data_IF_241132709702
#
_entry.id   IF_241132709702
#
_cell.length_a   1.000
_cell.length_b   1.000
_cell.length_c   1.000
_cell.angle_alpha   90.00
_cell.angle_beta   90.00
_cell.angle_gamma   90.00
#
_symmetry.space_group_name_H-M   'P 1'
#
loop_
_entity.id
_entity.type
_entity.pdbx_description
1 polymer ?
#
# COMPACT_ATOMS: atom_id res chain seq x y z
N UNK A 1 -13.91 5.67 -11.48
CA UNK A 1 -12.59 5.63 -11.24
C UNK A 1 -12.33 6.48 -9.92
N UNK A 2 -11.61 6.12 -9.09
CA UNK A 2 -11.47 6.55 -7.70
C UNK A 2 -9.80 7.16 -7.36
N UNK A 3 -10.04 8.71 -7.53
CA UNK A 3 -9.07 9.76 -7.55
C UNK A 3 -8.20 9.33 -6.75
N UNK A 4 -6.74 9.24 -6.98
CA UNK A 4 -5.80 8.76 -6.06
C UNK A 4 -4.85 9.96 -5.54
N UNK A 5 -4.94 10.21 -4.63
CA UNK A 5 -3.98 11.53 -4.24
C UNK A 5 -3.01 10.74 -2.99
N UNK A 6 -1.68 11.82 -3.04
CA UNK A 6 -0.52 10.85 -2.52
C UNK A 6 0.08 12.19 -1.53
N UNK A 7 -0.29 11.99 -0.50
CA UNK A 7 0.60 12.69 0.63
C UNK A 7 1.81 12.97 0.76
N UNK A 8 2.13 14.17 1.39
CA UNK A 8 3.93 13.94 1.43
C UNK A 8 4.62 12.72 2.25
N UNK A 9 3.60 12.46 3.18
CA UNK A 9 4.23 11.28 4.45
C UNK A 9 4.00 10.05 3.36
N UNK A 10 3.40 9.72 2.23
CA UNK A 10 3.02 8.69 1.66
C UNK A 10 4.61 8.50 0.85
N UNK A 11 5.48 9.60 0.49
CA UNK A 11 6.56 9.77 0.02
C UNK A 11 7.92 9.43 0.77
N UNK A 12 7.94 9.28 2.39
CA UNK A 12 8.98 9.36 3.06
C UNK A 12 10.20 8.23 2.98
N UNK A 13 9.54 7.38 2.39
CA UNK A 13 10.33 5.70 2.30
C UNK A 13 10.59 5.34 0.80
N UNK A 14 11.14 6.89 -0.30
CA UNK A 14 11.59 6.18 -1.22
C UNK A 14 10.67 5.51 -2.42
N UNK A 15 9.55 5.53 -1.89
CA UNK A 15 8.13 4.96 -3.46
C UNK A 15 7.72 6.13 -3.76
N UNK A 16 8.08 6.01 -5.25
CA UNK A 16 7.32 7.19 -6.05
C UNK A 16 6.18 7.35 -6.49
N UNK A 17 5.47 8.00 -6.69
CA UNK A 17 4.05 8.16 -7.11
C UNK A 17 3.45 7.18 -7.98
N UNK A 18 3.98 7.14 -9.28
CA UNK A 18 4.36 5.88 -10.18
C UNK A 18 4.15 4.64 -9.58
N UNK A 19 4.71 4.24 -8.73
CA UNK A 19 5.00 2.95 -7.79
C UNK A 19 3.72 2.78 -6.78
N UNK A 20 3.22 4.26 -6.31
CA UNK A 20 2.40 4.13 -5.56
C UNK A 20 0.85 3.95 -6.52
N UNK A 21 1.00 4.38 -7.47
CA UNK A 21 -0.37 4.34 -8.23
C UNK A 21 -1.13 2.87 -9.09
N UNK A 22 0.63 2.38 -9.03
CA UNK A 22 0.34 1.23 -9.98
C UNK A 22 -0.03 0.19 -8.68
N UNK A 23 0.59 -0.10 -7.53
CA UNK A 23 0.17 -0.55 -6.80
C UNK A 23 -1.60 -0.43 -6.06
N UNK A 24 -1.68 0.82 -6.34
CA UNK A 24 -3.40 0.89 -5.81
C UNK A 24 -4.06 0.62 -6.73
N UNK A 25 -4.00 0.74 -8.14
CA UNK A 25 -4.67 0.11 -9.21
C UNK A 25 -4.69 -1.44 -9.58
N UNK A 26 -3.29 -2.10 -9.58
CA UNK A 26 -3.09 -3.58 -9.69
C UNK A 26 -2.68 -3.80 -8.40
N UNK A 27 -2.65 -4.00 -7.12
CA UNK A 27 -2.78 -5.20 -6.43
C UNK A 27 -2.49 -6.30 -6.18
N UNK A 28 -1.74 -7.44 -6.27
CA UNK A 28 -1.46 -8.28 -5.44
C UNK A 28 -2.42 -8.42 -4.13
N UNK A 29 -2.45 -7.73 -3.46
CA UNK A 29 -3.74 -8.17 -2.32
C UNK A 29 -4.07 -7.20 -1.85
N UNK A 30 -5.55 -7.05 -1.08
CA UNK A 30 -5.63 -5.63 -0.87
C UNK A 30 -6.83 -6.38 0.20
N UNK A 31 -6.11 -5.57 1.52
CA UNK A 31 -7.08 -6.27 2.96
C UNK A 31 -7.53 -4.71 3.83
N UNK A 32 -8.78 -4.76 3.57
CA UNK A 32 -9.32 -4.19 4.76
C UNK A 32 -8.61 -3.89 6.58
N UNK A 33 -8.02 -3.21 6.99
CA UNK A 33 -7.25 -2.88 8.23
C UNK A 33 -7.95 -2.15 9.37
N UNK A 34 -7.66 -2.48 10.51
CA UNK A 34 -8.72 -1.71 11.25
C UNK A 34 -8.09 -0.31 11.68
N UNK A 35 -8.58 0.71 11.37
CA UNK A 35 -8.79 2.21 11.77
C UNK A 35 -7.91 2.92 13.21
N UNK A 36 -7.39 3.29 13.79
CA UNK A 36 -7.19 3.73 15.10
C UNK A 36 -8.63 5.07 14.99
N UNK A 37 -8.90 5.72 14.09
CA UNK A 37 -9.41 7.25 14.32
C UNK A 37 -10.83 6.50 13.59
N UNK A 38 -11.72 7.28 14.14
CA UNK A 38 -13.54 7.09 13.87
C UNK A 38 -13.75 7.16 12.64
N UNK A 39 -14.46 6.50 11.87
CA UNK A 39 -15.17 6.77 10.89
C UNK A 39 -13.77 6.48 9.18
N UNK A 40 -12.58 6.06 9.82
CA UNK A 40 -11.51 6.12 8.81
C UNK A 40 -11.88 5.03 8.02
N UNK A 41 -11.99 4.40 6.59
CA UNK A 41 -12.06 3.37 5.85
C UNK A 41 -10.49 2.84 5.34
N UNK A 42 -9.66 2.19 5.86
CA UNK A 42 -8.26 2.11 5.87
C UNK A 42 -8.06 0.75 5.20
N UNK A 43 -7.20 0.79 3.99
CA UNK A 43 -6.61 -0.75 3.08
C UNK A 43 -5.96 -0.27 2.90
N UNK A 44 -5.39 -1.69 3.48
CA UNK A 44 -3.87 -2.23 3.01
C UNK A 44 -3.85 -2.74 1.30
N UNK A 45 -2.84 -2.18 0.94
CA UNK A 45 -2.69 -2.33 -0.92
C UNK A 45 -1.50 -2.59 -1.00
N UNK A 46 -1.10 -4.27 -1.56
CA UNK A 46 0.36 -4.59 -1.72
C UNK A 46 0.76 -5.25 -3.28
N UNK A 47 1.63 -5.05 -3.55
CA UNK A 47 1.97 -5.03 -5.57
C UNK A 47 3.57 -4.85 -5.48
N UNK A 48 3.89 -4.72 -6.43
CA UNK A 48 4.97 -4.61 -7.28
C UNK A 48 4.62 -4.02 -8.59
N UNK A 49 5.71 -3.23 -9.12
CA UNK A 49 5.33 -1.82 -10.63
C UNK A 49 6.00 -3.65 -11.82
N UNK A 50 6.52 -4.42 -11.50
CA UNK A 50 6.52 -5.85 -12.07
C UNK A 50 6.85 -6.94 -11.42
N UNK A 51 6.99 -8.33 -11.60
CA UNK A 51 6.91 -9.50 -11.56
C UNK A 51 8.50 -9.45 -10.89
N UNK A 52 9.33 -8.81 -11.03
CA UNK A 52 11.06 -9.02 -10.76
C UNK A 52 10.98 -7.99 -9.23
N UNK A 53 10.28 -6.99 -9.54
CA UNK A 53 10.42 -6.27 -8.16
C UNK A 53 10.06 -6.31 -6.83
N UNK A 54 10.38 -5.83 -5.85
CA UNK A 54 10.17 -6.21 -4.11
C UNK A 54 8.66 -5.90 -4.39
N UNK A 55 7.81 -6.38 -3.53
CA UNK A 55 6.33 -6.24 -3.16
C UNK A 55 6.63 -4.57 -2.16
N UNK A 56 5.75 -3.86 -2.70
CA UNK A 56 5.23 -2.20 -2.01
C UNK A 56 3.98 -2.51 -0.84
N UNK A 57 4.14 -1.97 0.03
CA UNK A 57 3.03 -2.26 1.04
C UNK A 57 2.44 -0.58 0.95
N UNK A 58 1.48 -0.21 0.51
CA UNK A 58 0.21 0.94 0.58
C UNK A 58 -0.84 1.19 1.36
N UNK A 59 -0.89 1.90 2.36
CA UNK A 59 -1.98 2.41 3.30
C UNK A 59 -2.79 3.51 2.38
N UNK A 60 -4.24 3.06 1.80
CA UNK A 60 -5.06 4.30 1.65
C UNK A 60 -6.48 4.90 2.99
N UNK A 61 -6.68 5.87 2.74
CA UNK A 61 -7.99 5.72 3.35
C UNK A 61 -9.16 5.98 2.09
N UNK A 62 -10.35 5.50 1.95
CA UNK A 62 -11.04 5.48 1.17
C UNK A 62 -12.74 5.97 1.69
N UNK A 63 -12.65 6.62 3.15
CA UNK A 63 -13.82 7.34 4.00
C UNK A 63 -14.56 8.15 2.49
N UNK A 64 -14.18 8.90 1.75
CA UNK A 64 -14.24 9.76 0.49
C UNK A 64 -14.68 8.11 -0.99
N UNK A 65 -15.89 8.17 -0.95
CA UNK A 65 -15.41 6.81 -1.91
C UNK A 65 -15.64 7.01 -3.32
N UNK A 66 -14.90 8.63 -3.81
CA UNK A 66 -14.47 9.62 -4.56
C UNK A 66 -13.08 9.16 -5.28
N UNK A 67 -12.48 9.61 -3.44
CA UNK A 67 -10.82 9.67 -3.47
C UNK A 67 -9.98 8.54 -2.60
N UNK A 68 -8.79 7.95 -2.85
CA UNK A 68 -8.21 7.50 -2.03
C UNK A 68 -6.79 7.83 -1.47
N UNK A 69 -7.13 8.24 -0.21
CA UNK A 69 -5.71 9.28 -0.11
C UNK A 69 -4.60 8.73 0.50
N UNK A 70 -3.92 8.13 0.00
CA UNK A 70 -2.53 7.71 0.28
C UNK A 70 -1.86 8.38 0.84
N UNK A 71 -1.35 7.87 2.37
CA UNK A 71 -0.75 8.59 3.36
C UNK A 71 0.66 7.70 4.02
N UNK A 72 0.71 5.88 3.28
CA UNK A 72 1.81 5.20 4.01
C UNK A 72 2.68 4.75 2.49
N UNK A 73 3.64 4.55 2.13
CA UNK A 73 3.86 3.73 1.08
C UNK A 73 5.65 3.36 1.24
N UNK A 74 5.75 1.84 1.39
CA UNK A 74 6.95 1.66 1.74
C UNK A 74 7.77 -0.09 0.73
N UNK A 75 8.64 -0.08 1.09
CA UNK A 75 8.68 -1.93 0.41
C UNK A 75 8.28 -2.61 1.81
N UNK A 76 7.45 -3.85 1.62
CA UNK A 76 6.42 -4.39 2.12
C UNK A 76 7.41 -5.52 3.29
N UNK A 77 7.13 -5.39 4.53
CA UNK A 77 7.90 -6.04 5.37
C UNK A 77 7.37 -7.47 5.80
N UNK A 78 7.92 -8.37 6.24
CA UNK A 78 7.42 -9.65 6.63
C UNK A 78 6.65 -9.40 7.95
N UNK A 79 6.70 -8.69 8.72
CA UNK A 79 5.50 -8.11 9.92
C UNK A 79 4.45 -8.00 9.66
N UNK A 80 4.05 -6.71 8.08
CA UNK A 80 2.89 -6.51 7.24
C UNK A 80 2.72 -7.71 7.27
N UNK A 81 2.93 -8.91 6.50
CA UNK A 81 2.83 -9.68 5.46
C UNK A 81 2.01 -10.56 6.75
N UNK A 82 3.19 -11.26 7.56
CA UNK A 82 2.69 -12.13 8.85
C UNK A 82 1.28 -11.36 9.08
N UNK A 83 0.96 -10.42 9.52
CA UNK A 83 -0.09 -9.76 10.52
C UNK A 83 -1.14 -9.69 9.77
N UNK A 84 -1.04 -9.84 8.24
CA UNK A 84 -2.11 -9.02 7.55
C UNK A 84 -2.81 -9.97 5.99
N UNK A 85 -1.98 -10.89 5.47
CA UNK A 85 -1.83 -11.28 4.62
C UNK A 85 -1.29 -12.82 4.57
N UNK A 86 -0.88 -12.98 5.37
CA UNK A 86 -0.77 -14.62 5.76
C UNK A 86 -1.51 -15.57 4.39
N UNK A 87 -0.22 -16.45 3.69
CA UNK A 87 -1.28 -17.56 2.98
C UNK A 87 -1.54 -16.79 1.51
N UNK A 88 -1.43 -15.42 1.41
CA UNK A 88 -2.07 -15.08 0.55
C UNK A 88 -1.80 -14.97 -0.86
N UNK A 89 -0.31 -14.82 -0.51
CA UNK A 89 0.80 -14.95 -1.94
C UNK A 89 1.71 -14.81 -1.52
N UNK A 90 3.03 -15.23 -2.66
CA UNK A 90 4.42 -15.53 -2.18
C UNK A 90 5.50 -13.77 -2.14
N UNK A 91 6.02 -13.57 -0.62
CA UNK A 91 5.82 -12.28 -0.89
C UNK A 91 7.66 -11.74 -1.08
N UNK A 92 7.80 -11.04 -1.93
CA UNK A 92 8.91 -10.35 -2.38
C UNK A 92 9.82 -9.49 -1.71
N UNK A 93 10.81 -9.50 -1.10
CA UNK A 93 11.12 -8.19 0.06
C UNK A 93 12.75 -8.56 -0.13
N UNK A 94 12.75 -6.63 -0.11
CA UNK A 94 14.08 -6.40 -0.33
C UNK A 94 14.26 -5.78 0.97
N UNK A 95 15.93 -4.77 0.68
CA UNK A 95 15.74 -3.81 2.01
C UNK A 95 15.01 -2.44 1.37
N UNK A 96 15.03 -1.69 2.49
CA UNK A 96 14.31 -0.51 2.83
C UNK A 96 15.12 0.50 2.02
N UNK A 97 14.87 1.61 1.19
CA UNK A 97 15.15 2.62 0.26
C UNK A 97 15.20 4.00 1.55
N UNK A 98 16.37 4.08 1.79
CA UNK A 98 17.00 5.35 2.53
C UNK A 98 16.92 6.55 2.31
#
# INVERSE_FOLDING_TARGET
MVRIEITSSARQHGITDDEIRSVVSFPVARQAIPARRPLAELFLYVGAVDEHQPHIEVIADHTDTTEAVVFHAMLLRPTTYNSHLTDVFTPRYARQRS
#
